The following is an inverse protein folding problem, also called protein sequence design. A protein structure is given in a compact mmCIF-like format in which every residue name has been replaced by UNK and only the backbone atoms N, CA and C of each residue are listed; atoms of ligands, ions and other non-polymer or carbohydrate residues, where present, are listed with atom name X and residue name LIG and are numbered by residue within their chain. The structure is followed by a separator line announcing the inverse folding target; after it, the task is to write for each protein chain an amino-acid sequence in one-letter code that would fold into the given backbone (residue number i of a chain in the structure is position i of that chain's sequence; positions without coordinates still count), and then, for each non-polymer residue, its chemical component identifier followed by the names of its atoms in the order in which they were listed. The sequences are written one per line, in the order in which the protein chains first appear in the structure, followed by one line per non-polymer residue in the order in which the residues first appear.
data_IF_917612010919
#
_entry.id   IF_917612010919
#
_cell.length_a   1.000
_cell.length_b   1.000
_cell.length_c   1.000
_cell.angle_alpha   90.00
_cell.angle_beta   90.00
_cell.angle_gamma   90.00
#
_symmetry.space_group_name_H-M   'P 1'
#
loop_
_entity.id
_entity.type
_entity.pdbx_description
1 polymer ?
#
# COMPACT_ATOMS: atom_id res chain seq x y z
N UNK A 1 23.60 0.07 -8.53
CA UNK A 1 22.56 0.33 -9.64
C UNK A 1 22.58 1.66 -8.98
N UNK A 2 22.66 2.74 -10.02
CA UNK A 2 22.15 3.91 -10.04
C UNK A 2 20.83 4.04 -10.32
N UNK A 3 20.25 5.30 -9.22
CA UNK A 3 19.05 5.40 -10.22
C UNK A 3 18.94 6.75 -11.02
N UNK A 4 17.82 6.02 -12.11
CA UNK A 4 17.98 6.93 -12.80
C UNK A 4 16.76 8.39 -13.46
N UNK A 5 15.48 7.51 -12.83
CA UNK A 5 13.97 8.03 -12.86
C UNK A 5 13.23 7.26 -11.86
N UNK A 6 12.33 8.26 -11.84
CA UNK A 6 10.85 7.67 -11.10
C UNK A 6 9.74 7.80 -12.37
N UNK A 7 8.72 6.74 -12.30
CA UNK A 7 8.06 6.68 -12.78
C UNK A 7 6.25 5.70 -12.46
N UNK A 8 5.24 5.96 -12.83
CA UNK A 8 4.12 5.15 -13.02
C UNK A 8 3.52 5.24 -11.44
N UNK A 9 3.58 6.21 -11.25
CA UNK A 9 2.70 6.53 -9.67
C UNK A 9 1.54 5.97 -9.88
N UNK A 10 0.71 5.31 -8.70
CA UNK A 10 -0.10 4.62 -8.40
C UNK A 10 -0.63 4.37 -7.12
N UNK A 11 -2.05 4.99 -7.09
CA UNK A 11 -2.80 5.03 -5.30
C UNK A 11 -4.05 4.53 -5.55
N UNK A 12 -4.31 3.95 -4.36
CA UNK A 12 -5.36 3.45 -3.52
C UNK A 12 -5.66 3.61 -2.20
N UNK A 13 -7.25 4.24 -2.31
CA UNK A 13 -7.71 4.09 -0.77
C UNK A 13 -7.92 3.04 0.03
N UNK A 14 -7.27 3.54 0.77
CA UNK A 14 -6.61 2.30 2.20
C UNK A 14 -7.89 2.05 2.89
N UNK A 15 -8.31 0.18 3.13
CA UNK A 15 -9.12 -0.03 4.20
C UNK A 15 -8.01 -1.00 5.00
N UNK A 16 -8.52 -0.69 6.44
CA UNK A 16 -7.46 -1.66 7.04
C UNK A 16 -8.31 -1.97 8.25
N UNK A 17 -8.03 -3.79 8.60
CA UNK A 17 -8.72 -4.40 9.76
C UNK A 17 -8.41 -3.88 11.01
N UNK A 18 -8.98 -4.76 12.04
CA UNK A 18 -8.16 -4.20 13.33
C UNK A 18 -6.78 -4.97 13.50
N UNK A 19 -6.80 -6.14 13.04
CA UNK A 19 -5.21 -6.62 12.58
C UNK A 19 -4.57 -6.09 11.93
N UNK A 20 -4.73 -4.93 10.91
CA UNK A 20 -3.76 -4.31 10.50
C UNK A 20 -3.70 -4.95 8.97
N UNK A 21 -4.39 -5.29 8.60
CA UNK A 21 -4.15 -6.37 6.79
C UNK A 21 -4.91 -5.51 6.42
N UNK A 22 -4.28 -4.77 4.98
CA UNK A 22 -4.31 -3.76 4.41
C UNK A 22 -5.56 -4.11 3.05
N UNK A 23 -5.92 -3.62 2.74
CA UNK A 23 -6.91 -3.53 1.53
C UNK A 23 -6.97 -2.08 0.51
N UNK A 24 -7.53 -2.19 -0.56
CA UNK A 24 -7.36 -1.21 -1.28
C UNK A 24 -8.88 -0.86 -2.15
N UNK A 25 -8.97 0.11 -2.60
CA UNK A 25 -10.05 0.77 -3.65
C UNK A 25 -10.01 -0.08 -5.25
N UNK A 26 -8.64 -0.11 -5.41
CA UNK A 26 -8.25 -0.38 -6.78
C UNK A 26 -7.02 0.83 -6.90
N UNK A 27 -6.33 0.34 -7.65
CA UNK A 27 -5.25 0.99 -8.51
C UNK A 27 -5.38 2.22 -9.39
N UNK A 28 -5.32 3.26 -9.09
CA UNK A 28 -5.48 4.90 -9.52
C UNK A 28 -4.12 5.22 -10.15
N UNK A 29 -4.03 5.96 -11.14
CA UNK A 29 -2.94 7.27 -11.71
C UNK A 29 -2.98 8.19 -11.05
N UNK A 30 -2.15 8.89 -10.06
CA UNK A 30 -2.40 10.16 -10.06
C UNK A 30 -2.07 11.23 -10.81
N UNK A 31 -1.15 10.84 -11.50
CA UNK A 31 -0.88 12.17 -12.84
C UNK A 31 0.54 11.40 -13.01
N UNK A 32 1.53 11.94 -13.87
CA UNK A 32 2.38 11.73 -14.83
C UNK A 32 3.56 12.42 -13.76
N UNK A 33 4.01 11.08 -13.25
CA UNK A 33 5.47 10.88 -12.27
C UNK A 33 6.62 12.49 -12.53
N UNK A 34 7.09 13.38 -11.76
CA UNK A 34 7.91 14.09 -12.33
C UNK A 34 9.34 14.01 -11.26
N UNK A 35 8.31 13.83 -9.89
CA UNK A 35 9.83 14.00 -8.71
C UNK A 35 9.15 12.67 -8.02
N UNK A 36 10.04 12.49 -7.14
CA UNK A 36 9.61 11.97 -5.72
C UNK A 36 9.98 11.80 -4.66
N UNK A 37 10.02 12.38 -3.56
CA UNK A 37 11.27 12.09 -2.67
C UNK A 37 10.08 11.43 -1.40
N UNK A 38 11.39 10.51 -0.45
CA UNK A 38 10.75 9.99 0.39
C UNK A 38 11.68 10.21 1.81
N UNK A 39 11.50 10.62 2.98
CA UNK A 39 12.27 11.17 3.64
C UNK A 39 11.80 10.45 5.42
N UNK A 40 12.61 9.80 5.72
CA UNK A 40 12.33 9.35 6.94
C UNK A 40 13.18 9.29 8.25
N UNK A 41 12.55 9.96 9.03
CA UNK A 41 12.45 10.09 10.95
C UNK A 41 12.82 8.60 11.68
N UNK A 42 13.89 8.78 11.82
CA UNK A 42 13.67 7.85 12.86
C UNK A 42 14.03 8.30 14.40
N UNK A 43 13.56 7.32 15.42
CA UNK A 43 13.87 8.05 16.84
C UNK A 43 15.49 7.65 17.32
N UNK A 44 15.94 8.75 17.87
CA UNK A 44 17.68 8.86 17.91
C UNK A 44 17.58 9.10 19.63
N UNK A 45 17.14 7.92 20.32
CA UNK A 45 17.30 7.71 21.82
C UNK A 45 18.61 6.93 22.06
N UNK A 46 19.07 7.91 22.94
CA UNK A 46 20.87 7.31 23.21
C UNK A 46 20.72 7.24 25.13
N UNK A 47 21.34 6.04 25.34
CA UNK A 47 21.59 5.82 26.57
C UNK A 47 23.18 5.82 26.63
N UNK A 48 24.11 6.74 27.83
CA UNK A 48 25.15 7.05 27.78
C UNK A 48 25.43 6.39 29.08
N UNK A 49 26.35 5.32 29.96
CA UNK A 49 26.62 4.69 30.84
C UNK A 49 28.23 4.86 31.14
N UNK A 50 28.92 4.94 32.09
CA UNK A 50 30.61 5.17 32.26
C UNK A 50 31.26 6.61 31.26
N UNK A 51 30.12 7.33 30.70
CA UNK A 51 31.09 7.84 29.71
C UNK A 51 31.19 7.73 28.23
N UNK A 52 30.28 6.38 27.93
CA UNK A 52 30.32 5.30 26.76
C UNK A 52 28.76 5.27 26.39
N UNK A 53 28.35 5.21 25.44
CA UNK A 53 27.11 5.11 24.60
C UNK A 53 26.62 3.25 25.00
N UNK A 54 26.14 3.38 25.99
CA UNK A 54 25.55 1.82 26.30
C UNK A 54 24.61 1.48 25.43
N UNK A 55 23.43 2.42 24.55
CA UNK A 55 22.16 1.90 24.10
C UNK A 55 22.18 3.15 23.09
N UNK A 56 21.52 2.67 21.96
CA UNK A 56 20.95 3.51 20.76
C UNK A 56 19.56 2.63 20.57
N UNK A 57 18.63 3.53 19.96
CA UNK A 57 17.57 3.12 19.25
C UNK A 57 17.39 4.35 18.21
N UNK A 58 16.76 3.53 17.01
CA UNK A 58 16.75 4.11 15.45
C UNK A 58 15.36 3.56 14.62
N UNK A 59 14.30 3.23 15.68
CA UNK A 59 13.10 2.65 14.91
C UNK A 59 12.69 3.92 14.16
N UNK A 60 12.09 3.25 13.09
CA UNK A 60 11.07 4.08 12.41
C UNK A 60 9.98 5.00 13.57
N UNK A 61 10.28 6.19 13.63
CA UNK A 61 9.25 7.43 13.90
C UNK A 61 8.28 7.92 12.91
N UNK A 62 8.43 8.64 11.70
CA UNK A 62 7.84 9.06 10.91
C UNK A 62 8.36 9.06 9.42
N UNK A 63 7.39 9.33 8.26
CA UNK A 63 8.08 9.51 7.18
C UNK A 63 7.56 10.36 6.13
N UNK A 64 8.10 11.32 5.46
CA UNK A 64 7.37 12.42 4.63
C UNK A 64 7.36 11.87 3.23
N UNK A 65 6.35 11.73 2.42
CA UNK A 65 6.83 11.22 1.24
C UNK A 65 5.83 12.78 0.24
N UNK A 66 6.86 13.89 -0.70
CA UNK A 66 6.43 14.48 -1.43
C UNK A 66 6.51 14.06 -3.20
N UNK A 67 5.62 14.23 -3.54
CA UNK A 67 4.89 13.51 -5.50
C UNK A 67 5.34 14.94 -6.08
N UNK A 68 6.10 15.11 -6.99
CA UNK A 68 5.97 16.45 -8.01
C UNK A 68 5.19 15.14 -9.29
N UNK A 69 4.15 15.97 -10.00
CA UNK A 69 3.31 15.53 -11.11
C UNK A 69 2.97 16.84 -11.90
N UNK A 70 2.69 16.57 -12.71
CA UNK A 70 2.64 17.56 -14.04
C UNK A 70 1.52 17.91 -14.03
N UNK A 71 0.08 17.48 -13.37
CA UNK A 71 -1.05 18.64 -13.94
C UNK A 71 -1.46 17.87 -12.27
N UNK A 72 -2.75 18.22 -11.59
CA UNK A 72 -3.35 18.07 -10.47
C UNK A 72 -4.90 18.07 -11.24
N UNK A 73 -5.41 17.17 -11.29
CA UNK A 73 -6.62 16.35 -11.71
C UNK A 73 -7.80 17.22 -10.74
N UNK A 74 -9.00 17.32 -10.50
CA UNK A 74 -9.73 17.63 -9.53
C UNK A 74 -10.38 16.62 -8.81
N UNK A 75 -10.70 15.42 -9.54
CA UNK A 75 -11.30 14.22 -9.38
C UNK A 75 -9.63 13.52 -7.67
N UNK A 76 -9.08 13.59 -8.61
CA UNK A 76 -7.59 13.11 -8.03
C UNK A 76 -7.54 13.82 -6.25
N UNK A 77 -7.55 15.03 -6.62
CA UNK A 77 -7.27 15.74 -5.24
C UNK A 77 -8.66 15.58 -4.20
N UNK A 78 -9.88 15.18 -5.00
CA UNK A 78 -10.90 14.85 -4.11
C UNK A 78 -10.67 13.14 -3.39
N UNK A 79 -9.74 12.42 -4.62
CA UNK A 79 -9.54 11.11 -3.87
C UNK A 79 -8.50 11.33 -2.63
N UNK A 80 -7.83 11.81 -2.99
CA UNK A 80 -6.44 11.85 -2.15
C UNK A 80 -6.73 12.59 -0.79
N UNK A 81 -7.35 13.91 -0.94
CA UNK A 81 -8.11 14.76 0.63
C UNK A 81 -9.05 14.68 1.31
N UNK A 82 -9.84 13.72 0.52
CA UNK A 82 -11.06 13.37 0.96
C UNK A 82 -12.48 14.63 0.42
N UNK A 83 -12.51 15.66 -0.48
CA UNK A 83 -13.13 16.58 -0.95
C UNK A 83 -14.52 15.61 -1.68
N UNK A 84 -15.79 16.53 -1.72
CA UNK A 84 -16.49 16.33 -3.38
C UNK A 84 -16.45 16.48 -4.41
N UNK A 85 -16.43 15.46 -4.77
CA UNK A 85 -16.19 15.55 -6.54
C UNK A 85 -17.68 15.36 -7.32
N UNK A 86 -17.85 16.23 -8.20
CA UNK A 86 -19.12 15.99 -9.17
C UNK A 86 -18.90 16.89 -10.01
N UNK A 87 -19.04 16.27 -11.66
CA UNK A 87 -19.81 17.13 -12.64
C UNK A 87 -18.34 17.86 -12.99
N UNK A 88 -17.14 17.45 -12.79
CA UNK A 88 -15.90 18.57 -12.78
C UNK A 88 -15.82 19.91 -11.72
N UNK A 89 -16.87 19.46 -10.87
CA UNK A 89 -16.47 20.46 -9.43
C UNK A 89 -16.24 19.88 -8.40
N UNK A 90 -15.34 20.01 -7.59
CA UNK A 90 -15.03 20.13 -6.85
C UNK A 90 -15.23 21.22 -5.48
N UNK A 91 -15.64 20.46 -4.35
CA UNK A 91 -16.56 21.28 -3.21
C UNK A 91 -15.19 20.59 -1.93
N UNK A 92 -14.46 21.79 -1.48
CA UNK A 92 -13.88 21.90 -0.08
C UNK A 92 -14.60 22.24 0.91
N UNK A 93 -14.71 21.46 2.12
CA UNK A 93 -15.29 21.82 3.30
C UNK A 93 -14.28 21.90 4.61
N UNK A 94 -14.18 22.37 5.39
CA UNK A 94 -13.53 22.28 6.94
C UNK A 94 -13.34 21.05 7.57
N UNK A 95 -14.78 20.42 7.13
CA UNK A 95 -14.97 19.00 7.79
C UNK A 95 -14.54 17.81 6.96
N UNK A 96 -13.90 17.91 5.70
CA UNK A 96 -13.23 17.35 5.54
C UNK A 96 -12.26 16.54 5.76
N UNK A 97 -12.13 15.17 5.49
CA UNK A 97 -10.62 14.30 5.74
C UNK A 97 -10.24 13.35 4.84
N UNK A 98 -8.59 14.04 4.83
CA UNK A 98 -8.02 13.02 3.84
C UNK A 98 -8.00 11.45 4.36
N UNK A 99 -8.72 10.60 3.24
CA UNK A 99 -8.45 8.98 4.00
C UNK A 99 -6.85 8.67 3.50
N UNK A 100 -6.58 7.86 4.57
CA UNK A 100 -5.71 7.01 3.95
C UNK A 100 -4.71 6.42 2.58
N UNK A 101 -4.15 6.17 1.94
CA UNK A 101 -4.30 5.64 1.10
C UNK A 101 -2.63 4.82 0.47
N UNK A 102 -2.54 3.47 0.16
CA UNK A 102 -1.61 3.24 -0.54
C UNK A 102 -1.00 3.73 -1.39
N UNK A 103 0.33 3.91 -1.55
CA UNK A 103 0.93 5.33 -2.62
C UNK A 103 2.25 4.02 -2.85
N UNK A 104 2.45 3.87 -4.32
CA UNK A 104 3.76 3.32 -4.95
C UNK A 104 4.37 4.06 -6.12
N UNK A 105 5.52 3.64 -6.74
CA UNK A 105 6.10 4.09 -7.47
C UNK A 105 7.38 3.03 -8.06
N UNK A 106 7.54 3.15 -9.20
CA UNK A 106 8.51 2.43 -9.86
C UNK A 106 9.80 3.46 -10.04
N UNK A 107 10.95 3.03 -9.88
CA UNK A 107 12.51 2.76 -10.00
C UNK A 107 13.29 2.52 -10.76
N UNK A 108 13.16 3.46 -11.97
CA UNK A 108 14.43 2.62 -13.03
C UNK A 108 15.50 2.56 -12.65
N UNK A 109 16.75 1.69 -12.33
CA UNK A 109 17.94 1.87 -12.13
C UNK A 109 18.33 1.15 -13.38
N UNK A 110 19.82 1.48 -13.13
CA UNK A 110 20.95 0.88 -14.34
C UNK A 110 22.60 0.73 -13.84
N UNK A 111 23.11 -0.39 -13.78
CA UNK A 111 24.35 -0.92 -14.43
C UNK A 111 24.81 -1.55 -15.51
N UNK A 112 25.68 -0.96 -15.99
CA UNK A 112 26.48 -1.64 -17.00
C UNK A 112 25.45 -1.92 -18.09
N UNK A 113 25.03 -0.65 -18.59
CA UNK A 113 23.94 -0.93 -19.48
C UNK A 113 22.33 -1.99 -19.45
N UNK A 114 21.99 -2.34 -18.19
CA UNK A 114 21.57 -3.44 -17.80
C UNK A 114 20.28 -2.60 -16.80
N UNK A 115 19.14 -2.77 -17.46
CA UNK A 115 17.83 -1.55 -16.90
C UNK A 115 17.28 -2.80 -15.47
N UNK A 116 16.93 -2.27 -14.61
CA UNK A 116 16.71 -2.62 -13.57
C UNK A 116 14.74 -1.67 -12.75
N UNK A 117 14.01 -2.70 -12.52
CA UNK A 117 12.84 -2.33 -11.72
C UNK A 117 12.39 -2.35 -10.63
N UNK A 118 12.91 -1.35 -9.71
CA UNK A 118 12.69 -1.05 -8.45
C UNK A 118 11.04 -0.58 -8.12
N UNK A 119 10.21 -1.63 -7.61
CA UNK A 119 8.60 -1.30 -6.60
C UNK A 119 9.09 -0.57 -5.26
N UNK A 120 8.81 0.63 -5.25
CA UNK A 120 8.57 1.18 -3.87
C UNK A 120 7.30 1.28 -3.42
N UNK A 121 6.61 0.80 -2.56
CA UNK A 121 5.41 0.69 -1.56
C UNK A 121 5.13 0.85 -0.34
N UNK A 122 4.58 2.12 -0.48
CA UNK A 122 4.57 2.78 1.41
C UNK A 122 2.70 2.60 1.44
N UNK A 123 2.51 1.77 2.26
CA UNK A 123 0.93 1.25 2.97
C UNK A 123 -0.03 1.93 3.14
N UNK A 124 0.27 3.50 3.75
CA UNK A 124 -0.47 3.88 4.57
C UNK A 124 0.07 5.41 4.57
N UNK A 125 -0.44 6.22 3.16
CA UNK A 125 0.01 7.74 3.65
C UNK A 125 -1.31 8.67 3.48
N UNK A 126 -1.20 9.48 4.05
CA UNK A 126 -2.30 10.46 4.28
C UNK A 126 -1.72 11.75 4.13
N UNK A 127 -2.38 12.14 2.48
CA UNK A 127 -1.97 13.33 1.83
C UNK A 127 -3.05 14.59 2.68
N UNK A 128 -1.92 15.81 2.30
CA UNK A 128 -2.17 17.38 2.95
C UNK A 128 -2.69 18.19 1.85
N UNK A 129 -2.91 19.42 2.04
CA UNK A 129 -3.27 20.15 0.84
C UNK A 129 -2.08 20.81 0.15
N UNK A 130 -1.87 20.60 -0.63
CA UNK A 130 -0.47 21.55 -1.71
C UNK A 130 -1.09 23.08 -1.48
N UNK A 131 -0.02 23.19 -1.86
CA UNK A 131 0.13 25.08 -1.87
C UNK A 131 0.33 25.16 -3.14
N UNK A 132 -0.78 26.00 -3.55
CA UNK A 132 -1.03 26.80 -5.02
C UNK A 132 0.02 28.11 -5.09
N UNK A 133 0.59 27.78 -5.83
CA UNK A 133 1.63 29.08 -6.37
C UNK A 133 1.43 29.20 -7.97
N UNK A 134 0.36 30.07 -8.35
CA UNK A 134 0.06 30.81 -9.90
C UNK A 134 0.80 31.95 -10.49
N UNK A 135 1.30 31.83 -11.72
CA UNK A 135 2.02 33.29 -12.18
C UNK A 135 1.46 33.27 -13.49
N UNK A 136 1.13 34.62 -14.03
CA UNK A 136 0.94 35.21 -14.74
C UNK A 136 2.00 34.52 -16.11
N UNK A 137 1.63 34.32 -17.32
CA UNK A 137 2.25 33.86 -18.91
C UNK A 137 2.67 35.27 -18.71
N UNK A 138 4.32 35.08 -18.72
CA UNK A 138 5.34 35.73 -19.21
C UNK A 138 5.95 35.81 -20.87
N UNK A 139 6.64 36.40 -21.32
CA UNK A 139 7.28 36.18 -22.53
C UNK A 139 7.69 34.89 -23.32
N UNK A 140 8.11 33.83 -22.31
CA UNK A 140 8.45 33.11 -22.01
C UNK A 140 7.69 31.93 -21.00
N UNK A 141 7.18 30.57 -21.82
CA UNK A 141 6.24 29.43 -21.38
C UNK A 141 6.93 28.71 -20.50
N UNK A 142 6.48 28.83 -19.26
CA UNK A 142 7.38 28.06 -18.24
C UNK A 142 5.77 27.25 -17.50
N UNK A 143 6.39 26.04 -17.55
CA UNK A 143 5.32 24.66 -17.04
C UNK A 143 5.80 24.65 -15.61
N UNK A 144 4.23 25.05 -14.94
CA UNK A 144 3.79 24.56 -13.51
C UNK A 144 4.06 23.12 -13.67
N UNK A 145 4.35 23.04 -12.21
CA UNK A 145 4.41 21.75 -11.60
C UNK A 145 3.97 21.30 -10.39
N UNK A 146 2.89 20.57 -9.83
CA UNK A 146 2.50 20.34 -8.60
C UNK A 146 3.36 19.74 -7.70
N UNK A 147 3.24 20.00 -6.34
CA UNK A 147 4.11 19.12 -5.35
C UNK A 147 2.65 18.78 -4.49
N UNK A 148 2.37 17.41 -4.35
CA UNK A 148 1.98 17.16 -3.00
C UNK A 148 2.52 16.04 -2.15
N UNK A 149 2.52 16.70 -0.70
CA UNK A 149 3.01 15.76 0.27
C UNK A 149 1.97 15.29 1.42
N UNK A 150 2.64 13.80 1.61
CA UNK A 150 1.79 13.13 2.71
C UNK A 150 2.74 12.14 3.71
N UNK A 151 2.31 12.66 4.44
CA UNK A 151 2.64 11.78 6.05
C UNK A 151 2.63 10.02 5.85
N UNK A 152 3.43 9.27 5.72
CA UNK A 152 3.52 7.91 6.21
C UNK A 152 3.50 7.68 7.35
N UNK A 153 2.62 6.80 7.81
CA UNK A 153 2.36 5.83 8.51
C UNK A 153 2.26 4.41 8.97
N UNK A 154 2.40 3.40 9.93
CA UNK A 154 2.55 2.29 9.75
C UNK A 154 1.43 1.67 10.18
N UNK A 155 1.29 0.55 9.43
CA UNK A 155 -0.22 -0.36 9.45
C UNK A 155 -0.28 -1.01 11.14
N UNK A 156 -1.36 -1.22 11.48
CA UNK A 156 -1.87 -1.42 12.91
C UNK A 156 -1.51 -3.29 13.06
N UNK A 157 -0.49 -3.52 11.99
CA UNK A 157 0.30 -5.18 12.34
C UNK A 157 0.87 -5.12 13.63
N UNK A 158 1.38 -6.13 13.65
CA UNK A 158 2.53 -6.30 15.01
C UNK A 158 3.85 -5.95 15.04
N UNK A 159 3.86 -5.81 13.65
CA UNK A 159 5.18 -5.28 12.78
C UNK A 159 5.13 -3.95 12.89
N UNK A 160 4.27 -3.31 13.01
CA UNK A 160 4.09 -1.41 12.61
C UNK A 160 4.68 -1.47 11.26
N UNK A 161 4.33 -2.20 9.87
CA UNK A 161 4.85 -2.63 8.23
C UNK A 161 4.28 -1.08 8.04
N UNK A 162 5.54 -0.34 7.40
CA UNK A 162 4.71 1.00 6.20
C UNK A 162 5.59 0.83 5.25
N UNK A 163 6.52 0.18 4.49
CA UNK A 163 7.23 -0.52 3.19
C UNK A 163 7.55 -1.09 2.80
N UNK A 164 7.48 -1.92 1.54
CA UNK A 164 7.68 -3.04 0.82
C UNK A 164 8.20 -2.40 -0.62
N UNK A 165 9.20 -3.07 -0.59
CA UNK A 165 10.11 -2.95 -2.24
C UNK A 165 10.67 -4.18 -2.75
N UNK A 166 10.66 -4.24 -3.92
CA UNK A 166 10.63 -5.49 -4.63
C UNK A 166 11.05 -4.90 -6.05
N UNK A 167 12.53 -5.74 -6.48
CA UNK A 167 12.78 -5.26 -8.55
C UNK A 167 13.05 -6.72 -9.15
N UNK A 168 12.59 -6.13 -10.21
CA UNK A 168 11.77 -6.90 -11.31
C UNK A 168 13.13 -6.69 -12.74
N UNK A 169 12.62 -7.80 -13.41
CA UNK A 169 13.60 -7.70 -14.77
C UNK A 169 13.39 -6.98 -15.52
N UNK A 170 11.99 -6.60 -15.65
CA UNK A 170 10.98 -5.97 -16.92
C UNK A 170 10.29 -4.70 -15.94
N UNK A 171 9.81 -3.62 -16.83
CA UNK A 171 8.83 -2.76 -16.80
C UNK A 171 7.35 -3.00 -16.07
N UNK A 172 7.18 -4.24 -16.97
CA UNK A 172 5.80 -4.73 -16.78
C UNK A 172 5.33 -5.41 -15.86
N UNK A 173 6.39 -6.31 -15.41
CA UNK A 173 6.61 -7.24 -14.16
C UNK A 173 6.34 -6.18 -13.22
N UNK A 174 7.11 -4.74 -13.21
CA UNK A 174 6.72 -4.26 -11.60
C UNK A 174 5.83 -3.19 -11.81
N UNK A 175 5.11 -3.22 -12.79
CA UNK A 175 3.36 -2.60 -12.87
C UNK A 175 2.72 -3.07 -12.65
N UNK A 176 2.65 -5.08 -13.26
CA UNK A 176 1.79 -5.60 -12.78
C UNK A 176 1.66 -5.78 -11.20
N UNK A 177 2.93 -6.30 -10.30
CA UNK A 177 3.09 -6.34 -9.25
C UNK A 177 2.76 -5.02 -8.51
N UNK A 178 2.90 -3.64 -8.65
CA UNK A 178 2.17 -2.78 -8.47
C UNK A 178 0.81 -3.10 -8.30
N UNK A 179 -0.03 -2.83 -9.41
CA UNK A 179 -1.21 -3.17 -9.74
C UNK A 179 -1.97 -3.87 -8.56
N UNK A 180 -1.10 -4.66 -8.53
CA UNK A 180 -1.84 -6.18 -7.93
C UNK A 180 -2.00 -6.00 -6.37
N UNK A 181 -0.87 -4.96 -6.14
CA UNK A 181 -0.70 -4.69 -4.48
C UNK A 181 -1.94 -3.60 -3.80
N UNK A 182 -2.44 -2.80 -5.10
CA UNK A 182 -3.54 -1.89 -5.04
C UNK A 182 -4.74 -2.46 -5.10
N UNK A 183 -4.90 -3.44 -5.83
CA UNK A 183 -6.54 -4.45 -6.30
C UNK A 183 -6.59 -5.96 -5.22
N UNK A 184 -5.59 -5.31 -4.22
CA UNK A 184 -5.66 -6.61 -3.72
C UNK A 184 -7.08 -6.08 -2.15
N UNK A 185 -7.90 -7.04 -2.09
CA UNK A 185 -9.02 -7.32 -1.24
C UNK A 185 -9.11 -7.93 -0.18
N UNK A 186 -9.29 -7.52 1.15
CA UNK A 186 -9.36 -8.66 2.66
C UNK A 186 -10.69 -9.57 2.25
N UNK A 187 -10.68 -10.63 2.42
CA UNK A 187 -12.09 -10.84 2.41
C UNK A 187 -12.39 -11.90 3.63
N UNK A 188 -13.42 -12.29 4.27
CA UNK A 188 -13.48 -13.47 5.63
C UNK A 188 -14.72 -13.97 4.97
N UNK A 189 -14.72 -15.93 4.86
CA UNK A 189 -15.35 -16.18 4.38
C UNK A 189 -15.75 -17.68 5.52
N UNK A 190 -16.90 -17.82 5.91
CA UNK A 190 -17.60 -19.25 6.78
C UNK A 190 -18.23 -19.93 6.34
N UNK A 191 -17.64 -21.62 6.75
CA UNK A 191 -17.90 -22.48 5.96
C UNK A 191 -18.84 -23.14 7.49
N UNK A 192 -19.54 -24.18 7.42
CA UNK A 192 -19.73 -25.26 8.38
C UNK A 192 -19.40 -26.32 7.59
N UNK A 193 -18.54 -27.42 8.03
CA UNK A 193 -18.08 -28.16 7.78
C UNK A 193 -18.18 -29.26 7.66
N UNK A 194 -18.92 -30.21 6.37
CA UNK A 194 -19.31 -31.39 6.26
C UNK A 194 -18.35 -32.61 6.46
N UNK A 195 -17.48 -32.42 7.40
CA UNK A 195 -16.40 -33.71 7.55
C UNK A 195 -15.39 -33.97 6.58
N UNK A 196 -15.21 -32.46 5.84
CA UNK A 196 -14.37 -32.96 4.26
C UNK A 196 -13.38 -32.15 4.37
N UNK A 197 -11.98 -32.44 4.76
CA UNK A 197 -10.36 -31.41 4.20
C UNK A 197 -10.77 -30.39 3.09
N UNK A 198 -11.11 -30.06 2.25
CA UNK A 198 -11.65 -29.48 1.49
C UNK A 198 -12.65 -28.33 1.58
N UNK A 199 -12.49 -27.08 1.16
CA UNK A 199 -13.15 -25.93 0.86
C UNK A 199 -13.02 -24.95 0.22
N UNK A 200 -13.88 -25.01 -0.76
CA UNK A 200 -13.80 -23.80 -2.23
C UNK A 200 -14.31 -22.52 -1.78
N UNK A 201 -13.55 -21.46 -1.79
CA UNK A 201 -13.29 -20.66 -1.60
C UNK A 201 -13.92 -19.24 -3.05
N UNK A 202 -14.88 -18.23 -2.39
CA UNK A 202 -14.93 -17.44 -3.84
C UNK A 202 -14.22 -16.94 -4.89
N UNK A 203 -12.88 -16.18 -4.09
CA UNK A 203 -12.34 -16.13 -4.64
C UNK A 203 -10.63 -16.77 -4.57
N UNK A 204 -9.84 -16.69 -5.60
CA UNK A 204 -8.57 -16.93 -5.67
C UNK A 204 -7.25 -16.68 -4.46
N UNK A 205 -7.57 -17.16 -3.90
CA UNK A 205 -6.38 -16.37 -2.53
C UNK A 205 -5.06 -15.97 -2.74
N UNK A 206 -4.54 -14.80 -2.79
CA UNK A 206 -3.23 -14.11 -3.45
C UNK A 206 -2.68 -14.71 -1.94
N UNK A 207 -3.57 -14.72 -0.70
CA UNK A 207 -2.58 -15.10 0.83
C UNK A 207 -3.55 -15.17 1.63
N UNK A 208 -3.30 -16.35 2.10
CA UNK A 208 -3.78 -16.75 3.40
C UNK A 208 -3.52 -15.81 4.73
N UNK A 209 -4.47 -14.54 5.45
CA UNK A 209 -3.95 -14.65 6.93
C UNK A 209 -4.18 -15.35 7.70
N UNK A 210 -5.64 -15.93 8.05
CA UNK A 210 -5.78 -16.93 9.05
C UNK A 210 -7.00 -18.21 9.04
N UNK A 211 -7.05 -19.47 9.18
CA UNK A 211 -7.87 -20.24 8.90
C UNK A 211 -8.45 -20.53 10.78
N UNK A 212 -9.30 -20.35 10.63
CA UNK A 212 -9.98 -20.77 11.92
C UNK A 212 -10.71 -22.01 12.14
N UNK A 213 -10.46 -22.70 13.50
CA UNK A 213 -11.54 -24.23 13.11
C UNK A 213 -12.05 -23.71 14.89
N UNK A 214 -13.19 -23.82 15.11
CA UNK A 214 -13.97 -23.67 16.35
C UNK A 214 -13.00 -22.71 17.02
N UNK A 215 -13.08 -21.50 16.61
CA UNK A 215 -12.33 -20.47 17.42
C UNK A 215 -10.59 -20.35 17.24
N UNK A 216 -10.13 -21.42 17.17
CA UNK A 216 -9.02 -21.53 17.07
C UNK A 216 -7.70 -21.59 15.85
N UNK A 217 -6.98 -20.65 15.61
CA UNK A 217 -6.44 -20.46 14.77
C UNK A 217 -5.31 -21.45 14.57
N UNK A 218 -5.42 -21.81 13.32
CA UNK A 218 -4.18 -22.67 12.61
C UNK A 218 -3.12 -22.59 12.06
N UNK A 219 -2.13 -23.00 12.62
CA UNK A 219 -0.67 -23.22 11.55
C UNK A 219 -0.09 -22.86 9.95
N UNK A 220 0.27 -22.32 9.80
CA UNK A 220 0.33 -21.96 8.21
C UNK A 220 1.08 -23.11 7.46
N UNK A 221 1.62 -24.36 8.58
CA UNK A 221 2.01 -25.29 7.97
C UNK A 221 0.76 -26.22 8.41
N UNK A 222 -0.66 -26.09 8.62
CA UNK A 222 -1.73 -27.05 8.82
C UNK A 222 -2.84 -26.78 7.56
N UNK A 223 -2.47 -26.23 6.65
CA UNK A 223 -3.16 -25.55 4.99
C UNK A 223 -2.34 -25.57 4.17
N UNK A 224 -2.98 -25.77 2.89
CA UNK A 224 -2.40 -25.31 1.51
C UNK A 224 -3.83 -24.73 0.52
N UNK A 225 -3.53 -23.72 -0.59
CA UNK A 225 -4.24 -23.83 -1.40
C UNK A 225 -3.57 -24.22 -2.76
N UNK A 226 -4.52 -24.19 -3.52
CA UNK A 226 -4.95 -23.78 -4.70
C UNK A 226 -5.50 -23.81 -5.53
N UNK A 227 -5.52 -22.54 -6.66
CA UNK A 227 -6.98 -22.06 -7.54
C UNK A 227 -7.70 -21.89 -5.84
N UNK A 228 -9.06 -21.98 -5.93
CA UNK A 228 -9.98 -21.39 -4.96
C UNK A 228 -9.86 -23.01 -4.12
N UNK A 229 -9.80 -23.80 -4.33
CA UNK A 229 -9.66 -24.70 -3.54
C UNK A 229 -8.57 -24.62 -2.31
N UNK A 230 -8.87 -24.87 -0.69
CA UNK A 230 -8.05 -24.60 0.72
C UNK A 230 -8.40 -26.33 0.86
N UNK A 231 -7.06 -26.78 1.34
CA UNK A 231 -6.79 -27.70 1.75
C UNK A 231 -6.22 -28.21 3.05
N UNK A 232 -7.33 -28.21 4.20
CA UNK A 232 -6.38 -28.59 5.64
C UNK A 232 -5.88 -30.08 5.75
N UNK A 233 -5.00 -30.44 6.63
CA UNK A 233 -3.96 -31.18 6.98
C UNK A 233 -4.73 -32.17 7.68
N UNK A 234 -5.98 -31.66 8.38
CA UNK A 234 -6.91 -32.71 8.47
C UNK A 234 -8.44 -32.35 8.96
N UNK A 235 -8.96 -32.99 8.31
CA UNK A 235 -10.60 -32.88 8.13
C UNK A 235 -11.17 -32.70 9.88
N UNK A 236 -11.99 -31.01 9.69
CA UNK A 236 -12.50 -30.75 11.07
C UNK A 236 -13.88 -31.50 10.88
N UNK A 237 -14.68 -31.69 11.82
CA UNK A 237 -15.50 -32.36 12.13
C UNK A 237 -16.34 -32.18 11.68
N UNK A 238 -17.82 -32.42 11.17
CA UNK A 238 -19.00 -32.11 10.66
C UNK A 238 -19.78 -31.34 11.83
N UNK A 239 -20.21 -30.35 11.39
CA UNK A 239 -20.55 -29.21 11.98
C UNK A 239 -20.09 -28.20 12.65
N UNK A 240 -18.93 -28.23 12.59
CA UNK A 240 -17.57 -27.06 13.13
C UNK A 240 -17.46 -26.16 12.16
N UNK A 241 -17.40 -25.25 12.54
CA UNK A 241 -17.65 -23.30 11.99
C UNK A 241 -15.78 -22.94 11.56
N UNK A 242 -16.00 -23.31 10.63
CA UNK A 242 -14.32 -22.77 9.58
C UNK A 242 -14.67 -21.40 8.95
N UNK A 243 -13.38 -20.60 9.81
CA UNK A 243 -13.53 -19.30 9.27
C UNK A 243 -12.12 -19.15 8.03
N UNK A 244 -12.56 -18.59 7.56
CA UNK A 244 -10.88 -18.56 6.37
C UNK A 244 -10.98 -16.79 6.17
N UNK A 245 -9.98 -16.31 6.44
CA UNK A 245 -9.53 -15.04 6.43
C UNK A 245 -8.06 -15.15 5.27
N UNK A 246 -8.77 -14.11 4.13
CA UNK A 246 -7.84 -14.09 2.72
C UNK A 246 -7.27 -13.19 2.00
N UNK A 247 -6.37 -12.40 1.25
CA UNK A 247 -6.64 -11.67 0.52
C UNK A 247 -6.62 -12.12 -1.15
N UNK A 248 -7.45 -11.16 -1.97
CA UNK A 248 -7.71 -11.57 -3.06
C UNK A 248 -7.61 -10.83 -4.38
N UNK A 249 -6.96 -11.06 -5.93
CA UNK A 249 -6.97 -9.39 -6.65
C UNK A 249 -8.37 -9.35 -7.32
N UNK A 250 -8.80 -8.45 -7.32
CA UNK A 250 -10.55 -7.44 -7.56
C UNK A 250 -9.90 -7.03 -8.77
N UNK A 251 -10.45 -8.18 -9.84
CA UNK A 251 -9.96 -7.84 -11.32
C UNK A 251 -11.20 -7.18 -12.21
#
# INVERSE_FOLDING_TARGET
MAKIGVNNFRYGILSETADGVPSYSGAKTPALAISCNVDITNNDAKLFADDHLAESDSSFQQGTVTMGIDDEDLEVQADLLGHTYSSGEIIRKATDTAPYVGFGRIITKMKNGTYKYKVEFLYKVKFAEPSQENETKGETIEFGTSEITGTIHTLNDTGGTWSKAKTFATKSEALTYLTGLLNSVFSVESFISAGTATLTLAHTPTEIQAVIVEGTKLAESAYSFSGTTLTLASAPTEGDTVIVEYTYLNS
#
